data_IF_967795241375
#
_entry.id   IF_967795241375
#
_cell.length_a   1.000
_cell.length_b   1.000
_cell.length_c   1.000
_cell.angle_alpha   90.00
_cell.angle_beta   90.00
_cell.angle_gamma   90.00
#
_symmetry.space_group_name_H-M   'P 1'
#
loop_
_entity.id
_entity.type
_entity.pdbx_description
1 polymer ?
#
# COMPACT_ATOMS: atom_id res chain seq x y z
N UNK A 1 10.77 -17.61 2.41
CA UNK A 1 9.62 -17.86 3.49
C UNK A 1 8.82 -18.00 2.66
N UNK A 2 8.17 -18.63 2.82
CA UNK A 2 5.98 -19.40 2.62
C UNK A 2 5.23 -19.63 3.06
N UNK A 3 3.92 -18.53 2.62
CA UNK A 3 3.15 -18.73 3.63
C UNK A 3 2.60 -19.98 3.51
N UNK A 4 1.54 -20.77 4.17
CA UNK A 4 0.37 -21.79 3.98
C UNK A 4 -0.46 -21.54 3.02
N UNK A 5 -0.94 -20.66 3.26
CA UNK A 5 -2.16 -20.36 2.41
C UNK A 5 -2.48 -18.43 2.11
N UNK A 6 -2.68 -18.39 1.23
CA UNK A 6 -3.12 -16.91 0.90
C UNK A 6 -4.47 -16.39 1.83
N UNK A 7 -3.99 -14.85 1.94
CA UNK A 7 -4.69 -13.87 2.81
C UNK A 7 -4.36 -12.74 3.45
N UNK A 8 -5.55 -12.13 4.34
CA UNK A 8 -4.92 -10.65 4.38
C UNK A 8 -4.55 -10.73 6.25
N UNK A 9 -4.37 -11.96 6.86
CA UNK A 9 -3.99 -12.92 7.63
C UNK A 9 -2.40 -12.50 7.93
N UNK A 10 -2.04 -12.57 6.26
CA UNK A 10 -0.42 -12.70 6.51
C UNK A 10 0.16 -11.29 5.88
N UNK A 11 -0.70 -10.44 6.20
CA UNK A 11 -0.40 -8.89 5.64
C UNK A 11 0.82 -8.50 6.59
N UNK A 12 0.27 -8.26 7.57
CA UNK A 12 1.55 -7.96 8.97
C UNK A 12 2.65 -8.70 8.87
N UNK A 13 2.89 -9.71 8.16
CA UNK A 13 4.18 -10.66 8.20
C UNK A 13 4.68 -10.11 7.28
N UNK A 14 4.20 -9.71 6.03
CA UNK A 14 4.80 -9.51 4.90
C UNK A 14 5.37 -8.06 4.94
N UNK A 15 4.58 -7.22 5.54
CA UNK A 15 5.32 -6.08 5.75
C UNK A 15 6.64 -5.62 6.19
N UNK A 16 6.52 -7.11 7.78
CA UNK A 16 7.56 -7.15 8.54
C UNK A 16 8.85 -7.17 7.98
N UNK A 17 8.95 -8.29 6.99
CA UNK A 17 9.69 -8.97 6.21
C UNK A 17 10.37 -8.36 4.96
N UNK A 18 9.33 -7.66 4.39
CA UNK A 18 9.77 -6.84 3.74
C UNK A 18 10.23 -5.81 3.74
N UNK A 19 9.64 -4.39 4.75
CA UNK A 19 10.91 -3.65 5.46
C UNK A 19 11.99 -4.15 6.48
N UNK A 20 12.03 -5.32 6.24
CA UNK A 20 13.43 -5.65 7.42
C UNK A 20 14.39 -5.88 6.15
N UNK A 21 14.10 -6.27 5.24
CA UNK A 21 14.73 -6.80 4.17
C UNK A 21 15.54 -5.28 3.31
N UNK A 22 14.03 -4.53 3.07
CA UNK A 22 14.84 -3.11 2.68
C UNK A 22 15.64 -2.56 3.53
N UNK A 23 15.17 -2.63 4.88
CA UNK A 23 16.37 -2.05 5.97
C UNK A 23 18.21 -2.74 5.72
N UNK A 24 18.38 -4.06 5.55
CA UNK A 24 19.16 -4.61 5.48
C UNK A 24 20.15 -4.86 3.80
N UNK A 25 19.48 -3.80 2.84
CA UNK A 25 19.38 -3.84 1.87
C UNK A 25 19.87 -2.24 1.40
N UNK A 26 19.34 -1.78 2.08
CA UNK A 26 19.47 -0.10 2.28
C UNK A 26 18.48 0.61 0.79
N UNK A 27 17.55 -0.70 0.57
CA UNK A 27 16.81 -0.01 -0.64
C UNK A 27 15.24 0.98 0.63
N UNK A 28 15.70 2.71 -0.23
CA UNK A 28 14.64 3.30 0.12
C UNK A 28 13.64 3.38 -0.70
N UNK A 29 13.29 3.35 -1.91
CA UNK A 29 11.78 3.01 -2.18
C UNK A 29 11.20 1.77 -2.68
N UNK A 30 9.83 2.37 -2.17
CA UNK A 30 8.76 0.72 -1.77
C UNK A 30 7.37 1.41 -2.09
N UNK A 31 6.72 0.15 -2.88
CA UNK A 31 5.86 0.53 -3.83
C UNK A 31 5.10 -0.68 -3.00
N UNK A 32 3.72 -0.28 -2.48
CA UNK A 32 2.87 -1.06 -1.71
C UNK A 32 1.14 -0.88 -2.67
N UNK A 33 0.78 -2.37 -2.92
CA UNK A 33 -1.10 -2.45 -3.18
C UNK A 33 -2.13 -1.77 -2.17
N UNK A 34 -2.98 -1.27 -2.36
CA UNK A 34 -3.98 -1.44 -0.97
C UNK A 34 -4.91 -0.60 -1.53
N UNK A 35 -6.25 -1.38 -2.01
CA UNK A 35 -6.91 -1.06 -2.97
C UNK A 35 -7.89 -0.24 -1.67
N UNK A 36 -8.75 -0.73 -0.15
CA UNK A 36 -9.77 -0.30 0.39
C UNK A 36 -8.99 0.57 1.70
N UNK A 37 -7.60 0.38 1.68
CA UNK A 37 -6.70 1.44 2.27
C UNK A 37 -6.08 0.95 3.62
N UNK A 38 -6.43 -0.80 3.87
CA UNK A 38 -6.22 -1.86 4.56
C UNK A 38 -4.66 -1.82 4.75
N UNK A 39 -4.00 -2.12 4.34
CA UNK A 39 -2.63 -2.18 4.03
C UNK A 39 -1.77 -0.68 4.57
N UNK A 40 -2.33 0.57 4.07
CA UNK A 40 -1.84 1.04 3.86
C UNK A 40 -2.09 1.91 5.29
N UNK A 41 -3.01 2.01 5.98
CA UNK A 41 -3.46 2.43 7.18
C UNK A 41 -2.50 1.50 8.19
N UNK A 42 -2.20 0.07 8.09
CA UNK A 42 -0.90 -0.36 9.19
C UNK A 42 0.20 -0.61 9.03
N UNK A 43 0.98 0.31 7.57
CA UNK A 43 2.02 1.13 7.43
C UNK A 43 1.95 2.24 7.71
N UNK A 44 0.86 2.98 7.91
CA UNK A 44 1.07 4.12 8.19
C UNK A 44 0.84 4.45 10.10
N UNK A 45 -0.04 3.24 11.19
CA UNK A 45 0.13 3.06 12.19
C UNK A 45 1.38 2.50 12.76
N UNK A 46 2.09 1.60 12.08
CA UNK A 46 3.19 1.19 12.53
C UNK A 46 4.71 1.89 12.26
N UNK A 47 4.18 3.07 11.45
CA UNK A 47 5.61 4.24 11.31
C UNK A 47 6.29 3.39 10.07
N UNK A 48 6.58 2.71 9.43
CA UNK A 48 7.08 1.64 8.32
C UNK A 48 7.91 2.62 7.59
N UNK A 49 7.24 3.69 6.88
CA UNK A 49 7.28 4.32 6.13
C UNK A 49 8.53 5.73 6.56
N UNK A 50 8.75 5.62 8.00
CA UNK A 50 9.53 6.56 8.08
C UNK A 50 11.25 6.58 7.76
N UNK A 51 11.59 7.21 7.04
CA UNK A 51 13.23 7.18 6.41
C UNK A 51 12.84 6.45 5.40
N UNK A 52 11.58 6.09 4.42
CA UNK A 52 11.73 5.64 3.03
C UNK A 52 10.49 6.46 2.13
N UNK A 53 10.95 6.41 0.93
CA UNK A 53 10.20 6.46 0.05
C UNK A 53 9.25 5.70 -0.13
N UNK A 54 8.23 5.65 0.84
CA UNK A 54 6.54 4.73 0.32
C UNK A 54 5.80 5.25 -0.40
N UNK A 55 5.33 4.63 -1.56
CA UNK A 55 4.05 4.95 -2.77
C UNK A 55 2.89 3.76 -2.66
N UNK A 56 2.11 4.52 -1.95
CA UNK A 56 0.53 3.39 -2.16
C UNK A 56 -0.11 3.64 -3.70
N UNK A 57 -0.35 2.45 -4.33
CA UNK A 57 -0.82 2.05 -5.25
C UNK A 57 -3.09 1.97 -4.95
N UNK A 58 -3.66 2.39 -5.47
CA UNK A 58 -4.89 2.00 -5.56
C UNK A 58 -5.39 1.22 -6.71
N UNK A 59 -6.62 0.55 -6.50
CA UNK A 59 -7.57 0.57 -7.44
C UNK A 59 -7.85 1.94 -8.10
N UNK A 60 -8.06 1.69 -9.55
CA UNK A 60 -8.26 2.59 -10.32
C UNK A 60 -9.76 3.38 -9.76
N UNK A 61 -10.49 4.40 -9.94
CA UNK A 61 -11.96 5.05 -9.92
C UNK A 61 -12.31 4.15 -11.00
N UNK A 62 -13.84 3.56 -10.49
CA UNK A 62 -14.87 3.06 -11.55
C UNK A 62 -14.33 1.88 -11.31
N UNK A 63 -13.30 0.45 -9.98
CA UNK A 63 -13.61 -0.62 -10.54
C UNK A 63 -14.31 -1.63 -9.90
N UNK A 64 -14.65 -0.84 -8.42
CA UNK A 64 -15.69 -1.82 -8.65
C UNK A 64 -17.39 -1.57 -8.71
N UNK A 65 -17.43 0.05 -8.67
CA UNK A 65 -18.89 0.86 -9.13
C UNK A 65 -17.99 2.14 -9.61
N UNK A 66 -19.48 2.39 -10.78
CA UNK A 66 -18.60 3.58 -12.09
C UNK A 66 -18.68 4.65 -11.38
N UNK A 67 -17.95 5.86 -10.96
CA UNK A 67 -17.09 6.75 -10.66
C UNK A 67 -16.73 6.79 -9.27
N UNK A 68 -16.86 5.71 -8.78
CA UNK A 68 -16.60 5.18 -7.22
C UNK A 68 -14.92 5.05 -6.95
N UNK A 69 -14.15 5.54 -5.67
CA UNK A 69 -12.96 5.59 -5.29
C UNK A 69 -13.51 4.22 -4.20
N UNK A 70 -12.71 2.98 -3.81
CA UNK A 70 -12.24 2.34 -3.07
C UNK A 70 -11.56 2.68 -1.92
N UNK A 71 -10.91 3.68 -2.40
CA UNK A 71 -9.89 4.37 -1.03
C UNK A 71 -10.39 5.10 -0.64
N UNK A 72 -10.38 5.59 0.88
CA UNK A 72 -11.25 6.58 1.34
C UNK A 72 -10.65 7.48 1.14
N UNK A 73 -10.67 9.28 1.21
CA UNK A 73 -10.43 10.31 1.10
C UNK A 73 -9.80 10.44 1.96
N UNK A 74 -10.43 10.20 3.26
CA UNK A 74 -9.70 10.87 4.71
C UNK A 74 -8.50 10.01 5.09
N UNK A 75 -8.47 8.95 4.07
CA UNK A 75 -6.68 8.11 4.50
C UNK A 75 -5.79 8.54 3.89
N UNK A 76 -6.19 8.94 2.57
CA UNK A 76 -5.47 9.50 1.37
C UNK A 76 -4.63 11.02 2.21
N UNK A 77 -5.47 12.24 2.42
CA UNK A 77 -4.93 13.10 3.01
C UNK A 77 -4.03 12.82 4.21
N UNK A 78 -4.25 12.04 5.40
CA UNK A 78 -3.69 11.50 6.33
C UNK A 78 -2.42 11.01 5.85
N UNK A 79 -2.49 10.20 5.04
CA UNK A 79 -1.46 9.64 4.33
C UNK A 79 -0.19 10.80 3.64
N UNK A 80 -0.37 11.60 2.68
CA UNK A 80 0.12 12.21 2.38
C UNK A 80 0.32 13.58 3.40
N UNK A 81 0.06 14.00 4.49
CA UNK A 81 0.11 14.72 5.93
C UNK A 81 1.47 13.92 6.75
N UNK A 82 1.39 12.31 6.46
CA UNK A 82 3.05 11.91 6.80
C UNK A 82 3.53 11.48 6.26
N UNK A 83 3.70 12.25 4.70
CA UNK A 83 4.97 12.52 3.26
C UNK A 83 4.66 10.59 2.45
N UNK A 84 3.08 9.56 2.99
CA UNK A 84 3.46 8.90 1.78
C UNK A 84 2.81 9.13 0.80
N UNK A 85 2.86 9.22 -0.43
CA UNK A 85 2.39 9.49 -1.45
C UNK A 85 1.52 8.55 -2.14
N UNK A 86 0.24 8.77 -2.65
CA UNK A 86 -0.91 8.10 -2.98
C UNK A 86 -1.20 8.14 -4.62
N UNK A 87 -0.75 7.01 -5.19
CA UNK A 87 -0.89 6.79 -6.60
C UNK A 87 -2.52 6.31 -7.43
N UNK A 88 -3.02 6.99 -7.89
CA UNK A 88 -4.53 5.95 -8.42
C UNK A 88 -4.30 6.21 -10.02
N UNK A 89 -4.30 5.12 -10.62
CA UNK A 89 -4.03 4.96 -12.10
C UNK A 89 -5.14 3.92 -12.56
N UNK A 90 -5.47 4.11 -13.91
CA UNK A 90 -5.45 2.67 -14.88
C UNK A 90 -4.25 1.57 -14.49
N UNK A 91 -4.73 0.20 -14.11
CA UNK A 91 -4.37 -1.12 -13.75
C UNK A 91 -3.85 -1.72 -14.98
N UNK A 92 -2.47 -1.39 -14.78
CA UNK A 92 -1.45 -1.34 -16.08
C UNK A 92 -1.54 -2.77 -17.21
N UNK A 93 -1.86 -4.01 -16.29
CA UNK A 93 -2.08 -5.44 -16.25
C UNK A 93 -3.48 -5.69 -16.71
N UNK A 94 -4.37 -5.12 -16.76
CA UNK A 94 -5.51 -5.11 -16.63
C UNK A 94 -6.04 -5.10 -18.28
N UNK A 95 -6.59 -5.86 -19.41
CA UNK A 95 -7.14 -5.86 -20.49
C UNK A 95 -7.77 -4.32 -20.40
N UNK A 96 -7.77 -3.52 -21.63
CA UNK A 96 -8.96 -2.56 -22.06
C UNK A 96 -10.66 -3.16 -22.39
#
# INVERSE_FOLDING_TARGET
MYFERPGIENTERTLEIAFDFATRRGINDIVIASTTGYVAEMVLKKGLHRGRNVVIVTHNVGFREEGVSEFPEGLRERLQEEGIRVHTSTMALRGV
#
